data_IF_128195315250
#
_entry.id   IF_128195315250
#
_cell.length_a   1.000
_cell.length_b   1.000
_cell.length_c   1.000
_cell.angle_alpha   90.00
_cell.angle_beta   90.00
_cell.angle_gamma   90.00
#
_symmetry.space_group_name_H-M   'P 1'
#
loop_
_entity.id
_entity.type
_entity.pdbx_description
1 polymer ?
#
# COMPACT_ATOMS: atom_id res chain seq x y z
N UNK A 1 -8.37 7.88 0.22
CA UNK A 1 -8.36 9.27 0.78
C UNK A 1 -7.80 10.22 -0.46
N UNK A 2 -7.69 10.03 -1.67
CA UNK A 2 -7.61 10.24 -2.93
C UNK A 2 -8.95 10.67 -3.44
N UNK A 3 -9.50 11.90 -4.01
CA UNK A 3 -10.21 12.11 -4.43
C UNK A 3 -11.90 12.06 -3.53
N UNK A 4 -11.58 12.47 -1.69
CA UNK A 4 -12.62 11.93 -0.89
C UNK A 4 -13.12 10.55 -0.57
N UNK A 5 -12.81 9.58 -1.50
CA UNK A 5 -13.25 8.62 -1.56
C UNK A 5 -12.20 7.48 -0.63
N UNK A 6 -12.16 6.63 0.68
CA UNK A 6 -11.47 5.62 1.66
C UNK A 6 -10.82 4.65 0.88
N UNK A 7 -11.86 4.23 -0.20
CA UNK A 7 -10.82 3.36 -1.25
C UNK A 7 -9.89 3.61 -2.28
N UNK A 8 -9.60 4.53 -2.44
CA UNK A 8 -8.62 5.06 -3.48
C UNK A 8 -7.27 5.42 -2.90
N UNK A 9 -6.51 4.18 -2.36
CA UNK A 9 -5.38 4.66 -1.90
C UNK A 9 -4.57 4.90 -2.97
N UNK A 10 -2.81 4.82 -2.98
CA UNK A 10 -1.81 5.14 -3.56
C UNK A 10 -1.38 3.97 -4.49
N UNK A 11 -2.01 2.56 -4.39
CA UNK A 11 -1.96 1.65 -4.83
C UNK A 11 -2.63 1.55 -5.62
N UNK A 12 -4.55 1.96 -5.30
CA UNK A 12 -5.29 1.50 -6.09
C UNK A 12 -5.34 2.79 -7.01
N UNK A 13 -4.65 3.81 -6.98
CA UNK A 13 -5.02 4.56 -8.05
C UNK A 13 -3.71 4.43 -8.85
N UNK A 14 -2.12 4.02 -8.11
CA UNK A 14 -1.46 3.66 -9.82
C UNK A 14 -1.68 2.29 -10.45
N UNK A 15 -2.60 1.38 -9.70
CA UNK A 15 -3.06 0.41 -10.50
C UNK A 15 -3.80 0.57 -11.70
N UNK A 16 -4.91 1.77 -11.02
CA UNK A 16 -5.92 2.74 -12.07
C UNK A 16 -5.43 3.01 -13.18
N UNK A 17 -4.52 3.77 -12.44
CA UNK A 17 -3.73 4.54 -14.05
C UNK A 17 -2.94 3.69 -15.07
N UNK A 18 -2.24 2.54 -14.66
CA UNK A 18 -1.76 1.50 -15.11
C UNK A 18 -2.45 1.26 -16.51
N UNK A 19 -4.36 1.02 -16.46
CA UNK A 19 -4.96 0.41 -16.92
C UNK A 19 -5.19 -0.75 -17.54
N UNK A 20 -5.85 -1.53 -18.34
CA UNK A 20 -5.89 -2.90 -18.76
C UNK A 20 -4.40 -3.24 -18.86
N UNK A 21 -4.17 -4.36 -18.51
CA UNK A 21 -2.46 -4.60 -19.15
C UNK A 21 -2.98 -6.36 -19.47
N UNK A 22 -2.11 -7.12 -20.28
CA UNK A 22 -2.28 -8.24 -20.36
C UNK A 22 -1.76 -9.21 -19.41
N UNK A 23 -0.99 -8.70 -18.45
CA UNK A 23 -0.27 -9.49 -17.45
C UNK A 23 0.46 -8.35 -16.57
N UNK A 24 0.09 -8.91 -14.74
CA UNK A 24 1.08 -7.78 -14.16
C UNK A 24 2.37 -8.36 -13.57
N UNK A 25 2.55 -9.89 -13.96
CA UNK A 25 3.32 -10.86 -13.89
C UNK A 25 4.93 -10.06 -13.74
N UNK A 26 5.57 -9.94 -13.72
CA UNK A 26 7.12 -9.20 -13.44
C UNK A 26 6.72 -8.08 -13.50
N UNK A 27 5.75 -7.48 -12.83
CA UNK A 27 5.80 -5.62 -12.09
C UNK A 27 5.78 -5.81 -11.03
N UNK A 28 6.29 -4.16 -10.30
CA UNK A 28 6.61 -4.14 -9.09
C UNK A 28 5.50 -3.10 -8.63
N UNK A 29 5.33 -3.39 -7.43
CA UNK A 29 4.12 -1.87 -7.04
C UNK A 29 5.56 -1.19 -6.15
N UNK A 30 5.40 0.00 -5.77
CA UNK A 30 6.09 0.84 -5.01
C UNK A 30 5.30 1.72 -4.15
N UNK A 31 5.55 0.98 -3.24
CA UNK A 31 4.42 2.20 -2.07
C UNK A 31 5.45 2.46 -1.02
N UNK A 32 5.04 4.07 -0.04
CA UNK A 32 5.22 4.58 0.92
C UNK A 32 4.58 3.73 2.05
N UNK A 33 4.03 3.20 2.21
CA UNK A 33 3.30 2.72 3.48
C UNK A 33 3.29 0.90 3.14
N UNK A 34 3.32 0.67 3.84
CA UNK A 34 2.34 -0.82 4.28
C UNK A 34 1.26 -1.34 3.63
N UNK A 35 1.32 -2.15 2.62
CA UNK A 35 -0.31 -1.88 2.03
C UNK A 35 -1.05 -2.88 2.46
N UNK A 36 -2.30 -2.09 2.90
CA UNK A 36 -3.33 -2.49 4.10
C UNK A 36 -4.21 -3.54 3.22
N UNK A 37 -5.11 -4.38 3.74
CA UNK A 37 -5.76 -6.03 3.45
C UNK A 37 -6.16 -5.76 2.03
N UNK A 38 -6.62 -4.61 1.64
CA UNK A 38 -7.71 -4.60 0.14
C UNK A 38 -6.73 -3.75 -0.63
N UNK A 39 -5.39 -3.41 -0.57
CA UNK A 39 -4.17 -3.29 -1.50
C UNK A 39 -3.00 -4.63 -1.54
N UNK A 40 -3.44 -5.46 -0.41
CA UNK A 40 -2.28 -6.46 -0.71
C UNK A 40 -3.21 -7.28 -1.47
N UNK A 41 -4.40 -7.39 -0.84
CA UNK A 41 -5.30 -8.33 -2.01
C UNK A 41 -5.06 -7.92 -3.60
N UNK A 42 -5.30 -6.86 -4.17
CA UNK A 42 -4.96 -6.65 -5.75
C UNK A 42 -3.86 -6.85 -5.67
N UNK A 43 -2.70 -6.63 -5.00
CA UNK A 43 -0.83 -7.16 -5.16
C UNK A 43 -1.62 -8.85 -5.89
N UNK A 44 -2.06 -9.65 -4.93
CA UNK A 44 -1.98 -10.97 -5.05
C UNK A 44 -2.93 -11.43 -5.90
N UNK A 45 -4.12 -10.75 -6.19
CA UNK A 45 -5.10 -11.04 -7.16
C UNK A 45 -4.41 -10.96 -8.51
N UNK A 46 -4.11 -10.26 -8.35
CA UNK A 46 -3.09 -9.87 -10.15
C UNK A 46 -2.12 -10.19 -10.41
N UNK A 47 -1.65 -10.87 -9.35
CA UNK A 47 0.13 -11.23 -9.83
C UNK A 47 1.00 -10.49 -9.64
N UNK A 48 1.22 -9.17 -9.16
CA UNK A 48 2.23 -8.79 -9.04
C UNK A 48 3.23 -8.78 -8.53
N UNK A 49 4.52 -9.42 -8.95
CA UNK A 49 5.80 -9.92 -8.12
C UNK A 49 6.29 -9.77 -7.37
N UNK A 50 6.39 -8.27 -7.45
CA UNK A 50 7.31 -7.71 -5.83
C UNK A 50 6.47 -6.62 -5.86
N UNK A 51 6.57 -6.36 -4.27
CA UNK A 51 6.61 -4.73 -3.84
C UNK A 51 7.22 -4.06 -2.71
N UNK A 52 7.70 -3.03 -2.87
CA UNK A 52 8.63 -1.76 -2.71
C UNK A 52 8.02 -1.47 -1.52
N UNK A 53 8.14 -1.36 -0.31
CA UNK A 53 7.48 -0.59 0.67
C UNK A 53 8.41 0.04 1.66
N UNK A 54 7.95 1.86 1.60
CA UNK A 54 8.68 2.82 2.09
C UNK A 54 9.07 2.37 3.90
N UNK A 55 8.02 2.59 4.43
CA UNK A 55 7.97 1.88 5.82
C UNK A 55 6.77 1.07 6.03
N UNK A 56 6.86 0.35 7.61
CA UNK A 56 5.90 -0.54 8.25
C UNK A 56 5.76 0.17 9.70
N UNK A 57 6.38 1.20 9.75
CA UNK A 57 5.96 1.16 11.28
C UNK A 57 4.96 1.90 11.79
N UNK A 58 4.19 3.10 11.33
CA UNK A 58 3.59 3.75 11.61
C UNK A 58 2.51 2.84 10.92
N UNK A 59 2.20 1.65 10.53
CA UNK A 59 1.05 0.93 9.77
C UNK A 59 1.54 -0.61 9.28
N UNK A 60 1.50 -1.60 10.19
CA UNK A 60 1.56 -3.05 9.83
C UNK A 60 0.62 -3.12 8.85
N UNK A 61 0.83 -3.49 7.42
CA UNK A 61 -0.63 -4.26 6.87
C UNK A 61 -0.34 -5.47 7.01
N UNK A 62 -0.39 -5.64 5.58
CA UNK A 62 -0.54 -7.43 4.92
C UNK A 62 0.70 -7.93 4.22
N UNK A 63 1.85 -7.37 4.72
CA UNK A 63 3.45 -7.71 3.58
C UNK A 63 3.64 -9.20 3.90
N UNK A 64 3.57 -9.44 5.10
CA UNK A 64 3.77 -10.95 5.76
C UNK A 64 3.28 -12.01 4.82
N UNK A 65 1.77 -11.57 4.67
CA UNK A 65 0.70 -12.82 4.39
C UNK A 65 0.83 -12.39 2.42
N UNK A 66 1.55 -11.41 2.26
CA UNK A 66 2.17 -11.47 0.42
C UNK A 66 3.39 -11.81 0.10
N UNK A 67 4.43 -12.04 1.21
CA UNK A 67 5.56 -13.15 1.15
C UNK A 67 5.10 -14.59 0.85
N UNK A 68 4.48 -14.63 2.02
CA UNK A 68 3.79 -16.48 2.19
C UNK A 68 2.67 -16.80 0.89
N UNK A 69 2.34 -15.93 0.02
CA UNK A 69 2.20 -15.80 -1.02
C UNK A 69 2.69 -16.18 -2.37
N UNK A 70 3.92 -16.02 -2.18
CA UNK A 70 4.84 -15.55 -3.48
C UNK A 70 5.38 -14.63 -3.68
N UNK A 71 4.97 -12.99 -3.25
CA UNK A 71 5.14 -11.81 -3.86
C UNK A 71 6.80 -11.59 -2.82
N UNK A 72 7.31 -11.03 -3.70
CA UNK A 72 8.70 -10.61 -3.24
C UNK A 72 8.58 -9.31 -2.64
N UNK A 73 8.51 -9.35 -1.19
CA UNK A 73 8.45 -7.76 -0.60
C UNK A 73 9.80 -7.40 -0.15
N UNK A 74 10.03 -6.12 -0.01
CA UNK A 74 11.32 -5.35 -0.13
C UNK A 74 11.17 -4.16 0.93
N UNK A 75 11.44 -3.96 2.35
CA UNK A 75 10.73 -3.15 3.41
C UNK A 75 11.95 -2.35 3.38
N UNK A 76 12.19 -1.20 3.28
CA UNK A 76 13.16 -0.17 3.29
C UNK A 76 13.25 0.46 4.32
N UNK A 77 12.56 0.77 5.35
CA UNK A 77 12.20 1.44 6.78
C UNK A 77 13.03 3.02 6.74
N UNK A 78 12.56 3.19 5.49
CA UNK A 78 12.64 4.60 5.21
C UNK A 78 12.58 5.73 6.02
N UNK A 79 13.32 6.53 6.71
CA UNK A 79 12.62 7.42 7.68
C UNK A 79 11.93 8.46 7.29
N UNK A 80 12.32 9.27 5.96
CA UNK A 80 11.77 10.11 5.54
C UNK A 80 10.03 9.58 5.08
N UNK A 81 9.74 8.41 4.65
CA UNK A 81 8.45 7.87 4.60
C UNK A 81 7.39 7.84 6.23
N UNK A 82 8.38 7.20 7.54
CA UNK A 82 7.79 7.20 8.81
C UNK A 82 7.72 8.38 8.84
N UNK A 83 8.35 9.65 8.51
CA UNK A 83 8.35 10.50 8.97
C UNK A 83 6.76 11.42 8.38
N UNK A 84 6.62 11.18 7.13
CA UNK A 84 5.47 12.02 5.87
C UNK A 84 3.70 11.11 7.11
N UNK A 85 4.25 9.99 7.40
CA UNK A 85 3.02 9.18 7.92
C UNK A 85 2.35 9.80 9.51
N UNK A 86 3.81 9.69 10.05
CA UNK A 86 3.45 10.31 11.14
C UNK A 86 2.81 11.70 11.24
N UNK A 87 3.05 12.52 10.41
CA UNK A 87 2.82 13.67 10.72
C UNK A 87 1.84 14.02 10.41
N UNK A 88 0.98 12.91 9.13
CA UNK A 88 -0.25 12.50 8.52
C UNK A 88 -1.09 12.20 9.22
N UNK A 89 -0.87 11.38 10.03
CA UNK A 89 -1.78 10.66 10.97
C UNK A 89 -1.96 12.04 12.30
N UNK A 90 -1.06 12.47 12.83
CA UNK A 90 -1.29 13.44 13.40
C UNK A 90 -2.34 14.70 13.52
N UNK A 91 -1.97 15.04 11.81
CA UNK A 91 -2.54 16.17 11.63
C UNK A 91 -3.87 15.81 10.90
N UNK A 92 -4.19 14.55 10.85
CA UNK A 92 -5.45 14.35 9.62
C UNK A 92 -6.09 12.55 10.43
N UNK A 93 -5.80 12.66 12.15
CA UNK A 93 -6.43 11.39 12.40
C UNK A 93 -7.59 10.44 11.66
N UNK A 94 -8.74 11.94 11.14
CA UNK A 94 -9.91 10.68 11.46
C UNK A 94 -10.35 10.58 9.61
N UNK A 95 -9.18 11.15 9.06
CA UNK A 95 -9.10 10.76 7.38
C UNK A 95 -8.53 9.11 7.68
N UNK A 96 -7.21 9.48 8.25
CA UNK A 96 -6.63 8.29 8.68
C UNK A 96 -7.04 7.10 9.12
N UNK A 97 -8.16 6.84 10.08
CA UNK A 97 -8.92 6.00 10.73
C UNK A 97 -9.57 5.58 9.57
N UNK A 98 -10.39 6.29 9.36
CA UNK A 98 -11.71 5.84 7.74
C UNK A 98 -10.63 5.21 6.58
N UNK A 99 -9.61 5.47 6.91
CA UNK A 99 -8.56 5.17 5.25
C UNK A 99 -8.29 3.68 5.77
N UNK A 100 -8.33 2.94 7.04
CA UNK A 100 -7.77 2.30 7.26
C UNK A 100 -9.47 0.71 7.86
N UNK A 101 -10.09 1.24 8.01
CA UNK A 101 -11.52 1.18 8.33
C UNK A 101 -11.90 0.87 9.73
N UNK A 102 -10.93 1.36 10.37
CA UNK A 102 -11.01 2.02 12.03
C UNK A 102 -12.09 3.19 12.37
N UNK A 103 -12.87 2.77 13.75
CA UNK A 103 -13.64 4.09 13.62
C UNK A 103 -12.92 5.21 14.83
#
# INVERSE_FOLDING_TARGET
MQDGDPSVHGETAAFKNAGRQRSYRGTTMVTTLSPCWFCSGLIRQFGISRVVIGEAQTFYGGHDWLAENGVEVVLLDDPECIEMMTRFIAEQPEIWFEDIGQD
#
